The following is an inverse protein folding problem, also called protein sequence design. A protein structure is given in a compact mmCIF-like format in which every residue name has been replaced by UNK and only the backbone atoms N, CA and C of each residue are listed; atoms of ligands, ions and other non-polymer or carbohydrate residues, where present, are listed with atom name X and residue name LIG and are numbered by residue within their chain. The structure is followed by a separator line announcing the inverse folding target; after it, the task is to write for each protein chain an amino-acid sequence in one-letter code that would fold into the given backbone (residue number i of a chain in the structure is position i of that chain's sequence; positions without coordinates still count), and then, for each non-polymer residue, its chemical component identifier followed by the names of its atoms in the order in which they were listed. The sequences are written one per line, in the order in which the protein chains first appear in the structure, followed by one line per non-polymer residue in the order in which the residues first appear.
data_IF_748575520927
#
_entry.id   IF_748575520927
#
_cell.length_a   1.000
_cell.length_b   1.000
_cell.length_c   1.000
_cell.angle_alpha   90.00
_cell.angle_beta   90.00
_cell.angle_gamma   90.00
#
_symmetry.space_group_name_H-M   'P 1'
#
loop_
_entity.id
_entity.type
_entity.pdbx_description
1 polymer ?
#
# COMPACT_ATOMS: atom_id res chain seq x y z
N UNK A 1 27.24 -14.09 33.49
CA UNK A 1 25.97 -14.48 32.76
C UNK A 1 25.32 -13.15 32.40
N UNK A 2 24.86 -12.62 33.52
CA UNK A 2 23.19 -11.74 33.61
C UNK A 2 23.89 -10.27 33.44
N UNK A 3 24.77 -9.74 33.90
CA UNK A 3 25.80 -8.65 33.95
C UNK A 3 26.71 -8.53 32.35
N UNK A 4 26.99 -9.45 31.93
CA UNK A 4 27.06 -9.40 30.57
C UNK A 4 26.45 -8.76 29.37
N UNK A 5 24.83 -9.74 29.75
CA UNK A 5 24.09 -9.54 29.11
C UNK A 5 23.54 -7.81 28.87
N UNK A 6 23.53 -7.45 29.88
CA UNK A 6 23.28 -6.53 30.72
C UNK A 6 24.06 -4.97 30.18
N UNK A 7 24.85 -5.39 30.42
CA UNK A 7 26.43 -4.73 29.56
C UNK A 7 26.51 -4.67 27.89
N UNK A 8 26.21 -5.19 27.56
CA UNK A 8 26.09 -6.21 26.06
C UNK A 8 24.67 -5.13 24.87
N UNK A 9 23.11 -5.32 26.29
CA UNK A 9 22.21 -4.48 25.92
C UNK A 9 22.28 -3.14 26.26
N UNK A 10 23.30 -2.50 26.63
CA UNK A 10 23.73 -1.25 27.09
C UNK A 10 24.19 -0.66 25.78
N UNK A 11 25.21 -1.30 25.40
CA UNK A 11 25.91 -0.65 24.37
C UNK A 11 25.20 -0.63 23.10
N UNK A 12 24.52 -2.10 23.27
CA UNK A 12 23.44 -2.17 21.51
C UNK A 12 22.60 -0.57 21.67
N UNK A 13 21.52 -0.35 22.84
CA UNK A 13 20.70 0.77 23.58
C UNK A 13 21.86 2.08 22.45
N UNK A 14 22.71 2.33 22.70
CA UNK A 14 23.56 3.47 22.64
C UNK A 14 23.90 3.40 20.79
N UNK A 15 24.48 2.40 20.79
CA UNK A 15 24.60 1.88 18.71
C UNK A 15 23.56 2.34 18.50
N UNK A 16 21.92 2.09 18.99
CA UNK A 16 20.77 2.60 18.32
C UNK A 16 20.48 3.98 18.12
N UNK A 17 20.99 4.62 19.72
CA UNK A 17 20.69 6.17 19.59
C UNK A 17 21.77 7.22 18.53
N UNK A 18 22.49 6.57 18.32
CA UNK A 18 24.00 7.15 17.62
C UNK A 18 23.38 6.74 16.38
N UNK A 19 22.81 5.75 15.69
CA UNK A 19 22.31 5.35 14.50
C UNK A 19 20.47 6.29 13.79
N UNK A 20 20.24 6.74 15.16
CA UNK A 20 18.75 7.10 14.64
C UNK A 20 18.53 8.52 13.94
N UNK A 21 17.83 8.54 13.63
CA UNK A 21 17.35 9.61 11.92
C UNK A 21 15.89 9.48 11.78
N UNK A 22 15.71 10.89 11.31
CA UNK A 22 14.15 11.41 11.22
C UNK A 22 13.44 10.21 10.78
N UNK A 23 13.45 9.32 10.23
CA UNK A 23 12.67 8.37 9.56
C UNK A 23 13.59 6.87 10.01
N UNK A 24 13.83 6.86 10.55
CA UNK A 24 14.42 5.27 11.51
C UNK A 24 15.51 5.24 12.07
N UNK A 25 16.77 4.39 11.47
CA UNK A 25 17.89 3.91 11.84
C UNK A 25 19.13 4.19 10.73
N UNK A 26 19.96 4.71 10.77
CA UNK A 26 21.67 4.81 9.40
C UNK A 26 21.83 3.27 9.57
N UNK A 27 21.47 2.75 8.09
CA UNK A 27 21.42 1.04 7.97
C UNK A 27 23.28 1.22 7.85
N UNK A 28 24.28 2.00 7.40
CA UNK A 28 25.74 1.81 7.49
C UNK A 28 26.04 1.35 9.10
N UNK A 29 25.22 2.78 9.55
CA UNK A 29 26.07 3.00 11.08
C UNK A 29 25.64 0.73 11.73
N UNK A 30 24.50 0.67 11.38
CA UNK A 30 23.79 -0.40 11.76
C UNK A 30 25.10 -2.04 11.65
N UNK A 31 25.15 -1.96 10.26
CA UNK A 31 25.93 -2.67 9.28
C UNK A 31 27.71 -2.72 9.87
N UNK A 32 27.75 -2.13 10.26
CA UNK A 32 29.39 -2.06 10.46
C UNK A 32 29.08 -2.30 11.92
N UNK A 33 28.21 -2.51 12.80
CA UNK A 33 28.36 -3.37 14.41
C UNK A 33 29.24 -4.05 14.16
N UNK A 34 29.57 -5.22 15.22
CA UNK A 34 29.94 -6.38 15.01
C UNK A 34 28.51 -7.14 15.52
N UNK A 35 29.09 -8.04 14.71
CA UNK A 35 27.34 -9.44 14.88
C UNK A 35 26.61 -9.58 16.37
N UNK A 36 27.53 -9.76 17.34
CA UNK A 36 25.98 -9.65 19.02
C UNK A 36 25.36 -8.54 19.27
N UNK A 37 26.11 -7.54 18.99
CA UNK A 37 25.45 -6.38 19.02
C UNK A 37 24.82 -5.85 17.64
N UNK A 38 24.96 -6.10 16.27
CA UNK A 38 24.35 -5.94 15.56
C UNK A 38 22.42 -6.56 15.93
N UNK A 39 22.69 -7.84 16.50
CA UNK A 39 21.66 -8.76 16.36
C UNK A 39 20.80 -8.31 17.36
N UNK A 40 21.54 -7.82 18.70
CA UNK A 40 20.39 -6.82 19.66
C UNK A 40 20.13 -5.58 19.32
N UNK A 41 21.06 -4.65 19.29
CA UNK A 41 20.10 -3.35 18.64
C UNK A 41 19.13 -3.71 17.58
N UNK A 42 19.09 -4.72 16.48
CA UNK A 42 17.80 -4.72 15.73
C UNK A 42 16.44 -5.31 16.38
N UNK A 43 16.99 -6.11 17.44
CA UNK A 43 15.99 -6.65 18.13
C UNK A 43 15.20 -5.65 19.49
N UNK A 44 15.98 -4.97 19.79
CA UNK A 44 15.53 -3.95 20.57
C UNK A 44 14.65 -2.84 19.28
N UNK A 45 15.46 -2.53 18.33
CA UNK A 45 14.47 -1.49 17.48
C UNK A 45 13.14 -2.12 16.86
N UNK A 46 13.00 -3.38 16.64
CA UNK A 46 11.80 -4.50 16.35
C UNK A 46 10.95 -3.81 17.81
N UNK A 47 11.13 -4.67 18.99
CA UNK A 47 10.50 -4.58 19.80
C UNK A 47 9.89 -3.10 20.46
N UNK A 48 10.80 -1.96 20.09
CA UNK A 48 10.41 -0.48 20.56
C UNK A 48 9.65 -0.42 18.92
N UNK A 49 9.52 -0.34 18.14
CA UNK A 49 8.69 -0.50 17.07
C UNK A 49 7.13 -0.96 17.51
N UNK A 50 7.11 -2.15 18.22
CA UNK A 50 5.61 -2.79 18.93
C UNK A 50 5.59 -4.01 18.37
N UNK A 51 6.64 -5.00 18.11
CA UNK A 51 6.73 -6.05 18.39
C UNK A 51 6.35 -6.76 19.41
N UNK A 52 5.96 -8.19 19.16
CA UNK A 52 5.41 -9.04 20.44
C UNK A 52 6.16 -10.10 20.40
N UNK A 53 6.48 -10.91 21.54
CA UNK A 53 7.13 -12.24 21.65
C UNK A 53 6.96 -13.59 20.72
N UNK A 54 6.71 -13.20 19.53
CA UNK A 54 6.90 -14.40 18.64
C UNK A 54 7.97 -13.89 17.89
N UNK A 55 8.80 -12.92 17.90
CA UNK A 55 10.18 -12.32 16.93
C UNK A 55 11.27 -13.91 17.17
N UNK A 56 10.87 -14.83 16.29
CA UNK A 56 11.82 -15.42 16.40
C UNK A 56 13.19 -14.91 15.70
N UNK A 57 14.47 -15.79 16.06
CA UNK A 57 16.01 -15.63 15.31
C UNK A 57 15.78 -15.47 13.55
N UNK A 58 14.60 -15.84 12.70
CA UNK A 58 15.39 -15.97 11.36
C UNK A 58 14.56 -14.37 10.79
N UNK A 59 13.39 -13.88 11.76
CA UNK A 59 13.41 -12.39 11.47
C UNK A 59 14.12 -11.00 11.99
N UNK A 60 15.35 -11.75 12.47
CA UNK A 60 15.99 -10.87 13.14
C UNK A 60 17.43 -10.78 11.67
N UNK A 61 17.65 -12.35 11.20
CA UNK A 61 18.56 -12.51 10.74
C UNK A 61 18.11 -11.61 9.09
N UNK A 62 16.72 -12.21 9.25
CA UNK A 62 16.43 -11.25 7.60
C UNK A 62 16.16 -9.73 6.96
N UNK A 63 15.95 -9.06 8.40
CA UNK A 63 16.82 -7.89 9.15
C UNK A 63 18.03 -7.49 8.69
N UNK A 64 18.92 -8.16 9.39
CA UNK A 64 20.47 -7.64 9.10
C UNK A 64 20.78 -8.16 7.66
N UNK A 65 20.54 -9.00 6.46
CA UNK A 65 20.43 -9.10 5.51
C UNK A 65 19.85 -7.49 4.77
N UNK A 66 18.49 -7.25 5.19
CA UNK A 66 18.21 -5.91 4.60
C UNK A 66 18.70 -4.77 5.17
N UNK A 67 20.04 -4.48 5.51
CA UNK A 67 20.87 -3.59 5.93
C UNK A 67 21.51 -3.15 4.42
N UNK A 68 22.21 -4.56 3.84
CA UNK A 68 22.49 -4.41 2.66
C UNK A 68 21.83 -4.35 1.58
N UNK A 69 20.68 -4.58 1.45
CA UNK A 69 19.55 -4.69 0.46
C UNK A 69 19.70 -3.15 -0.18
N UNK A 70 18.85 -3.43 -1.72
CA UNK A 70 18.24 -2.24 -2.50
C UNK A 70 17.29 -1.52 -1.61
N UNK A 71 17.01 0.06 -2.09
CA UNK A 71 16.11 1.07 -1.24
C UNK A 71 14.94 0.35 -1.28
N UNK A 72 13.62 0.05 -0.68
CA UNK A 72 12.70 -0.76 -1.21
C UNK A 72 12.31 -2.51 -0.30
N UNK A 73 13.53 -2.65 -0.43
CA UNK A 73 13.29 -3.89 0.79
C UNK A 73 12.62 -3.85 1.87
N UNK A 74 11.85 -4.65 1.99
CA UNK A 74 11.11 -5.29 3.22
C UNK A 74 11.26 -6.49 3.62
N UNK A 75 10.49 -6.19 4.71
CA UNK A 75 10.41 -7.53 5.77
C UNK A 75 8.86 -7.45 6.47
N UNK A 76 7.59 -8.75 6.20
CA UNK A 76 7.18 -8.59 7.19
C UNK A 76 7.48 -9.34 8.66
N UNK A 77 7.04 -8.75 9.93
CA UNK A 77 7.03 -9.35 11.15
C UNK A 77 6.40 -9.59 12.42
N UNK A 78 5.95 -10.64 12.87
CA UNK A 78 4.58 -10.41 13.97
C UNK A 78 4.27 -9.40 14.16
N UNK A 79 3.47 -8.64 13.71
CA UNK A 79 2.77 -6.87 14.11
C UNK A 79 3.22 -5.49 13.34
N UNK A 80 4.87 -6.28 13.20
CA UNK A 80 5.07 -4.95 12.61
C UNK A 80 5.97 -4.95 11.25
N UNK A 81 6.39 -4.06 10.58
CA UNK A 81 7.22 -4.39 9.23
C UNK A 81 8.14 -3.67 9.34
N UNK A 82 9.93 -4.31 8.76
CA UNK A 82 10.85 -3.29 8.35
C UNK A 82 10.70 -3.06 6.42
N UNK A 83 11.44 -1.85 6.98
CA UNK A 83 11.50 -1.31 5.39
C UNK A 83 13.17 -0.42 5.03
N UNK A 84 13.49 -0.64 3.92
CA UNK A 84 14.82 0.44 3.46
C UNK A 84 14.08 1.19 2.94
N UNK A 85 14.50 2.65 3.67
CA UNK A 85 14.11 3.55 3.13
C UNK A 85 14.99 5.05 2.89
N UNK A 86 16.03 4.79 1.29
CA UNK A 86 17.19 5.83 1.08
C UNK A 86 18.25 4.66 1.88
N UNK A 87 18.65 5.93 2.80
CA UNK A 87 19.85 5.65 3.67
C UNK A 87 19.72 4.99 4.91
N UNK A 88 18.32 4.80 5.33
CA UNK A 88 17.58 4.22 6.57
C UNK A 88 17.18 3.19 6.09
N UNK A 89 17.27 1.97 7.86
CA UNK A 89 16.01 0.94 7.95
C UNK A 89 14.94 1.62 8.95
N UNK A 90 13.50 1.25 9.05
CA UNK A 90 12.43 1.85 9.77
C UNK A 90 12.04 0.45 10.29
N UNK A 91 11.40 1.07 10.67
CA UNK A 91 10.13 -0.01 11.57
C UNK A 91 9.28 0.03 12.51
N UNK A 92 7.94 -0.34 11.99
CA UNK A 92 6.77 -0.09 12.92
C UNK A 92 5.62 -0.84 12.17
N UNK A 93 4.45 -0.48 12.82
CA UNK A 93 3.26 -0.67 12.42
C UNK A 93 3.35 -0.02 10.82
N UNK A 94 3.53 -0.42 9.63
CA UNK A 94 3.07 -0.66 8.40
C UNK A 94 2.09 0.01 8.49
N UNK A 95 1.41 1.02 8.80
CA UNK A 95 -0.15 1.74 8.03
C UNK A 95 0.18 1.86 6.75
N UNK A 96 -0.29 0.54 5.97
CA UNK A 96 -0.30 1.14 4.77
C UNK A 96 -0.80 2.77 4.56
N UNK A 97 -0.06 3.45 4.47
CA UNK A 97 -0.32 4.80 4.56
C UNK A 97 -1.83 5.59 3.90
N UNK A 98 -1.57 4.19 2.72
CA UNK A 98 -2.55 4.27 1.60
C UNK A 98 -3.63 3.03 1.58
N UNK A 99 -3.94 2.48 2.88
CA UNK A 99 -4.87 1.74 2.64
C UNK A 99 -5.98 1.99 2.91
N UNK A 100 -7.21 2.22 2.17
CA UNK A 100 -8.19 2.88 1.79
C UNK A 100 -9.18 1.93 1.69
N UNK A 101 -10.40 1.53 2.80
CA UNK A 101 -11.64 0.93 2.62
C UNK A 101 -12.64 1.53 3.09
N UNK A 102 -13.51 2.40 2.16
CA UNK A 102 -14.76 3.05 2.60
C UNK A 102 -16.11 2.49 1.40
N UNK A 103 -17.03 2.50 2.47
CA UNK A 103 -18.27 2.88 1.67
C UNK A 103 -18.23 3.59 0.30
N UNK A 104 -18.63 3.36 -0.63
CA UNK A 104 -18.74 4.25 -2.29
C UNK A 104 -19.97 5.20 -1.74
N UNK A 105 -20.13 6.18 -2.09
CA UNK A 105 -21.01 7.13 -2.26
C UNK A 105 -21.74 7.36 -3.58
N UNK A 106 -22.38 6.94 -4.05
CA UNK A 106 -22.92 7.12 -5.45
C UNK A 106 -23.32 8.51 -6.23
N UNK A 107 -23.99 9.35 -4.86
CA UNK A 107 -24.32 10.55 -4.78
C UNK A 107 -23.46 11.48 -4.13
N UNK A 108 -22.50 11.86 -4.35
CA UNK A 108 -22.02 13.52 -3.67
C UNK A 108 -20.27 12.29 -3.36
N UNK A 109 -19.69 12.94 -2.25
CA UNK A 109 -18.47 12.48 -2.08
C UNK A 109 -17.80 11.50 -1.61
N UNK A 110 -16.93 10.80 -1.34
CA UNK A 110 -16.66 9.71 -0.64
C UNK A 110 -14.96 10.02 -0.31
N UNK A 111 -14.48 10.35 0.45
CA UNK A 111 -13.43 11.05 1.35
C UNK A 111 -12.87 9.97 1.74
N UNK A 112 -11.11 9.81 1.90
CA UNK A 112 -10.39 8.81 2.14
C UNK A 112 -8.85 9.48 2.47
N UNK A 113 -8.24 8.94 3.36
CA UNK A 113 -6.50 9.95 3.46
C UNK A 113 -5.96 9.72 1.68
N UNK A 114 -5.46 11.29 1.88
CA UNK A 114 -5.13 11.27 0.16
C UNK A 114 -5.65 11.80 -0.51
N UNK A 115 -7.73 12.17 -0.46
CA UNK A 115 -8.24 12.21 -1.90
C UNK A 115 -9.53 11.76 -1.63
N UNK A 116 -10.38 11.73 -2.66
CA UNK A 116 -11.64 12.17 -2.20
C UNK A 116 -12.12 11.46 -4.36
N UNK A 117 -13.37 10.81 -4.16
CA UNK A 117 -14.15 9.96 -5.38
C UNK A 117 -15.05 11.48 -5.49
N UNK A 118 -15.63 11.80 -6.30
CA UNK A 118 -16.95 12.12 -6.46
C UNK A 118 -17.65 12.04 -7.67
N UNK A 119 -18.76 11.53 -7.46
CA UNK A 119 -20.10 11.20 -8.28
C UNK A 119 -21.25 11.72 -8.53
N UNK A 120 -21.53 12.28 -9.92
CA UNK A 120 -23.02 12.81 -9.49
C UNK A 120 -23.78 12.12 -10.89
N UNK A 121 -25.07 12.23 -10.73
CA UNK A 121 -25.75 11.37 -12.67
C UNK A 121 -25.18 12.92 -13.49
N UNK A 122 -25.21 12.66 -14.56
CA UNK A 122 -24.87 13.31 -15.73
C UNK A 122 -26.15 13.02 -16.68
N UNK A 123 -26.11 13.97 -17.94
CA UNK A 123 -27.45 13.89 -19.11
C UNK A 123 -26.61 14.13 -19.88
N UNK A 124 -25.94 12.93 -21.29
CA UNK A 124 -24.78 13.39 -22.04
C UNK A 124 -23.46 13.85 -21.77
N UNK A 125 -23.03 13.61 -23.01
CA UNK A 125 -21.35 14.28 -23.17
C UNK A 125 -20.17 13.40 -21.99
N UNK A 126 -20.09 12.37 -23.01
CA UNK A 126 -19.04 11.60 -22.23
C UNK A 126 -16.91 12.65 -22.85
N UNK A 127 -16.88 13.18 -21.40
CA UNK A 127 -15.52 13.99 -22.01
C UNK A 127 -14.68 12.64 -21.48
N UNK A 128 -13.12 12.18 -22.42
CA UNK A 128 -12.29 11.34 -21.81
C UNK A 128 -11.18 11.87 -21.48
N UNK A 129 -10.83 11.63 -20.04
CA UNK A 129 -10.17 11.93 -19.05
C UNK A 129 -9.62 10.82 -18.26
N UNK A 130 -8.47 11.25 -17.90
CA UNK A 130 -8.10 9.39 -17.32
C UNK A 130 -8.70 9.43 -15.61
N UNK A 131 -8.71 10.26 -14.85
CA UNK A 131 -8.94 10.86 -13.50
C UNK A 131 -10.56 11.25 -13.79
N UNK A 132 -11.26 11.03 -14.77
CA UNK A 132 -13.06 10.56 -14.65
C UNK A 132 -13.62 9.36 -15.60
N UNK A 133 -14.28 8.74 -14.34
CA UNK A 133 -15.22 7.63 -14.95
C UNK A 133 -16.82 7.94 -15.84
N UNK A 134 -17.40 7.53 -17.13
CA UNK A 134 -18.84 7.71 -17.04
C UNK A 134 -19.00 6.19 -16.82
N UNK A 135 -19.67 5.79 -16.20
CA UNK A 135 -20.23 4.71 -15.71
C UNK A 135 -22.00 4.47 -15.94
N UNK A 136 -22.44 2.93 -16.84
CA UNK A 136 -23.69 3.12 -16.48
C UNK A 136 -24.29 2.56 -15.20
N UNK A 137 -25.10 3.92 -14.68
CA UNK A 137 -25.46 3.66 -13.28
C UNK A 137 -26.30 2.01 -12.84
N UNK A 138 -27.44 2.05 -13.89
CA UNK A 138 -28.07 0.57 -14.07
C UNK A 138 -26.93 -0.56 -13.44
N UNK A 139 -25.98 -0.85 -14.51
CA UNK A 139 -24.73 -1.75 -14.30
C UNK A 139 -24.24 -1.85 -12.68
N UNK A 140 -24.42 -0.72 -11.89
CA UNK A 140 -23.71 -0.91 -10.51
C UNK A 140 -24.35 -2.10 -9.35
N UNK A 141 -23.37 -2.88 -9.12
CA UNK A 141 -24.05 -3.57 -7.65
C UNK A 141 -24.29 -2.74 -6.68
N UNK A 142 -24.90 -3.34 -5.82
CA UNK A 142 -24.87 -2.91 -4.52
C UNK A 142 -23.37 -3.27 -3.62
N UNK A 143 -23.34 -2.77 -2.75
CA UNK A 143 -22.14 -2.82 -1.78
C UNK A 143 -20.68 -2.00 -2.45
N UNK A 144 -20.58 -1.42 -3.32
CA UNK A 144 -19.65 -0.47 -3.34
C UNK A 144 -18.59 0.09 -2.39
N UNK A 145 -17.34 -0.07 -2.60
CA UNK A 145 -16.39 0.63 -1.97
C UNK A 145 -15.16 0.86 -3.06
N UNK A 146 -14.48 2.16 -2.07
CA UNK A 146 -13.49 2.10 -2.72
C UNK A 146 -12.26 2.12 -1.84
N UNK A 147 -11.12 1.30 -2.20
CA UNK A 147 -10.33 0.51 -1.68
C UNK A 147 -9.34 0.08 -2.02
N UNK A 148 -8.04 -0.21 -1.40
CA UNK A 148 -6.69 -0.13 -2.41
C UNK A 148 -7.26 -1.98 -2.47
N UNK A 149 -6.12 -2.28 -3.55
CA UNK A 149 -6.18 -3.82 -4.23
C UNK A 149 -5.60 -4.78 -2.85
N UNK A 150 -6.76 -6.17 -3.43
CA UNK A 150 -6.17 -7.08 -2.44
C UNK A 150 -5.68 -8.23 -3.52
N UNK A 151 -5.46 -9.06 -2.78
CA UNK A 151 -4.69 -10.76 -3.73
C UNK A 151 -6.12 -11.13 -4.12
N UNK A 152 -6.56 -11.42 -5.26
CA UNK A 152 -7.42 -12.00 -6.17
C UNK A 152 -8.51 -11.15 -6.94
N UNK A 153 -8.27 -10.09 -6.34
CA UNK A 153 -9.05 -9.14 -7.17
C UNK A 153 -8.46 -9.25 -8.60
N UNK A 154 -9.66 -8.73 -9.64
CA UNK A 154 -9.72 -8.70 -11.07
C UNK A 154 -10.43 -7.13 -11.95
N UNK A 155 -9.24 -7.35 -12.87
CA UNK A 155 -10.09 -6.26 -13.44
C UNK A 155 -10.76 -6.86 -15.25
N UNK A 156 -11.34 -6.11 -15.62
CA UNK A 156 -11.92 -6.47 -16.74
C UNK A 156 -12.06 -5.25 -17.86
N UNK A 157 -10.92 -4.75 -18.55
CA UNK A 157 -10.24 -3.86 -18.77
C UNK A 157 -11.32 -3.84 -20.49
N UNK A 158 -12.21 -2.31 -21.18
CA UNK A 158 -12.70 -2.39 -22.33
C UNK A 158 -12.16 -2.86 -23.50
N UNK A 159 -12.96 -3.38 -24.05
CA UNK A 159 -12.02 -4.28 -25.38
C UNK A 159 -10.82 -4.80 -24.87
N UNK A 160 -10.80 -5.53 -23.80
CA UNK A 160 -9.43 -6.91 -23.43
C UNK A 160 -10.31 -8.30 -23.54
N UNK A 161 -11.57 -8.20 -23.88
CA UNK A 161 -11.94 -9.50 -24.34
C UNK A 161 -11.77 -10.29 -23.24
N UNK A 162 -12.23 -10.22 -22.04
CA UNK A 162 -11.77 -10.99 -20.31
C UNK A 162 -10.74 -10.36 -19.41
N UNK A 163 -12.08 -10.90 -18.46
CA UNK A 163 -10.91 -10.26 -17.09
C UNK A 163 -9.39 -10.88 -16.44
N UNK A 164 -8.89 -10.04 -15.87
CA UNK A 164 -7.54 -10.70 -15.72
C UNK A 164 -7.55 -10.47 -14.01
N UNK A 165 -6.39 -10.95 -13.52
CA UNK A 165 -6.01 -10.59 -12.02
C UNK A 165 -5.35 -9.17 -12.42
N UNK A 166 -5.80 -8.23 -11.14
CA UNK A 166 -5.57 -6.84 -11.11
C UNK A 166 -4.13 -6.76 -10.45
N UNK A 167 -3.46 -7.99 -10.30
CA UNK A 167 -1.92 -7.93 -9.87
C UNK A 167 -0.91 -7.85 -11.18
N UNK A 168 -1.88 -9.19 -12.15
CA UNK A 168 -1.07 -8.67 -13.54
C UNK A 168 -1.21 -8.04 -14.68
N UNK A 169 -2.29 -7.36 -14.25
CA UNK A 169 -2.68 -5.99 -15.17
C UNK A 169 -1.83 -4.71 -14.98
N UNK A 170 -1.04 -4.66 -13.65
CA UNK A 170 -0.46 -3.57 -13.21
C UNK A 170 0.83 -3.93 -13.88
N UNK A 171 1.70 -4.98 -13.53
CA UNK A 171 2.24 -5.77 -14.24
C UNK A 171 2.51 -5.18 -15.96
N UNK A 172 1.76 -5.56 -16.49
CA UNK A 172 1.67 -5.91 -17.97
C UNK A 172 1.89 -3.76 -18.29
N UNK A 173 0.88 -3.30 -17.70
CA UNK A 173 0.72 -1.54 -17.37
C UNK A 173 2.27 -1.15 -16.93
N UNK A 174 3.29 -1.62 -16.61
CA UNK A 174 4.08 -1.54 -16.00
C UNK A 174 4.27 -0.10 -14.79
N UNK A 175 3.23 -0.62 -14.30
CA UNK A 175 2.99 0.50 -12.93
C UNK A 175 3.57 0.04 -11.99
N UNK A 176 4.44 0.85 -11.11
CA UNK A 176 5.32 1.37 -10.29
C UNK A 176 4.95 0.28 -9.21
N UNK A 177 5.94 -0.12 -7.96
CA UNK A 177 4.77 -1.21 -6.81
C UNK A 177 4.66 0.19 -6.27
N UNK A 178 5.16 1.60 -5.88
CA UNK A 178 4.47 2.14 -5.03
C UNK A 178 3.12 3.14 -5.13
N UNK A 179 2.85 3.15 -6.55
CA UNK A 179 1.71 3.50 -7.07
C UNK A 179 0.24 2.15 -7.15
N UNK A 180 1.00 1.19 -6.83
CA UNK A 180 -0.24 0.15 -7.24
C UNK A 180 -1.45 -0.02 -5.76
N UNK A 181 -0.86 0.52 -4.63
CA UNK A 181 -1.67 0.45 -4.12
C UNK A 181 -2.90 2.07 -4.12
N UNK A 182 -2.80 2.47 -4.91
CA UNK A 182 -4.18 3.40 -5.42
C UNK A 182 -5.47 3.41 -5.20
N UNK A 183 -6.50 4.12 -4.45
CA UNK A 183 -7.48 3.86 -4.67
C UNK A 183 -8.12 3.49 -5.48
N UNK A 184 -8.96 2.32 -5.87
CA UNK A 184 -10.05 1.45 -6.82
C UNK A 184 -11.25 1.53 -6.45
N UNK A 185 -12.18 1.58 -7.19
CA UNK A 185 -13.78 1.47 -7.14
C UNK A 185 -14.03 0.50 -7.51
N UNK A 186 -14.43 -0.41 -6.03
CA UNK A 186 -14.65 -2.18 -6.15
C UNK A 186 -16.24 -1.92 -5.79
N UNK A 187 -16.47 -3.66 -6.37
CA UNK A 187 -17.48 -4.08 -6.30
C UNK A 187 -17.14 -5.76 -5.77
N UNK A 188 -17.29 -5.90 -4.68
CA UNK A 188 -16.38 -7.61 -4.03
C UNK A 188 -14.63 -7.48 -4.33
N UNK A 189 -14.54 -8.19 -5.53
CA UNK A 189 -13.31 -8.63 -5.76
C UNK A 189 -13.34 -7.51 -7.41
N UNK A 190 -14.24 -7.02 -7.86
CA UNK A 190 -13.92 -6.54 -9.10
C UNK A 190 -14.05 -5.19 -8.83
N UNK A 191 -12.75 -5.10 -9.90
CA UNK A 191 -12.54 -3.80 -9.80
C UNK A 191 -13.05 -2.88 -11.17
N UNK A 192 -13.93 -1.95 -10.44
CA UNK A 192 -14.54 -1.06 -11.87
C UNK A 192 -14.06 0.02 -12.61
N UNK A 193 -13.43 0.83 -11.54
CA UNK A 193 -12.92 1.88 -11.82
C UNK A 193 -11.64 2.21 -11.17
N UNK A 194 -9.98 2.04 -12.06
CA UNK A 194 -9.22 2.45 -12.07
C UNK A 194 -8.31 3.95 -12.22
N UNK A 195 -7.90 4.95 -11.35
CA UNK A 195 -7.68 6.03 -11.94
C UNK A 195 -6.42 6.13 -12.49
N UNK A 196 -6.65 6.58 -13.54
CA UNK A 196 -5.27 7.08 -14.37
C UNK A 196 -5.21 5.50 -15.53
N UNK A 197 -5.88 4.61 -15.05
CA UNK A 197 -5.90 3.07 -16.23
C UNK A 197 -7.41 2.90 -17.06
N UNK A 198 -8.34 3.29 -16.31
CA UNK A 198 -10.10 3.29 -16.82
C UNK A 198 -11.05 2.41 -16.23
N UNK A 199 -11.90 1.86 -16.67
CA UNK A 199 -13.35 1.48 -16.21
C UNK A 199 -13.28 0.03 -17.23
N UNK A 200 -14.44 -0.78 -16.00
CA UNK A 200 -14.30 -1.65 -16.36
C UNK A 200 -15.53 -1.88 -17.22
N UNK A 201 -15.21 -3.27 -18.56
CA UNK A 201 -16.51 -3.63 -19.74
C UNK A 201 -17.60 -3.81 -18.91
N UNK A 202 -17.55 -3.87 -17.70
CA UNK A 202 -18.73 -4.46 -16.42
C UNK A 202 -19.73 -3.41 -16.59
N UNK A 203 -19.15 -2.49 -16.62
CA UNK A 203 -19.79 -0.71 -16.26
C UNK A 203 -20.23 0.19 -17.32
N UNK A 204 -19.67 0.12 -18.65
CA UNK A 204 -19.47 0.58 -19.36
C UNK A 204 -20.82 1.30 -19.80
N UNK A 205 -20.67 2.88 -20.49
CA UNK A 205 -21.88 3.30 -21.13
C UNK A 205 -21.80 2.55 -22.34
N UNK A 206 -23.09 2.64 -23.01
CA UNK A 206 -23.37 1.78 -23.76
C UNK A 206 -24.46 2.74 -24.62
N UNK A 207 -24.78 2.38 -25.98
CA UNK A 207 -25.80 3.60 -26.84
C UNK A 207 -27.49 3.30 -25.99
N UNK A 208 -27.70 2.19 -25.59
CA UNK A 208 -29.16 2.01 -24.79
C UNK A 208 -28.73 2.57 -23.28
N UNK A 209 -27.87 2.94 -22.64
CA UNK A 209 -27.51 3.19 -21.31
C UNK A 209 -28.61 4.81 -20.86
N UNK A 210 -29.54 4.61 -20.10
CA UNK A 210 -30.59 5.40 -19.63
C UNK A 210 -29.69 6.51 -18.30
N UNK A 211 -29.23 6.17 -17.45
CA UNK A 211 -28.86 6.74 -16.59
C UNK A 211 -26.96 6.64 -16.50
N UNK A 212 -26.41 7.82 -16.70
CA UNK A 212 -24.76 8.26 -16.51
C UNK A 212 -24.49 8.75 -14.91
N UNK A 213 -23.40 7.99 -14.41
CA UNK A 213 -22.61 8.11 -13.45
C UNK A 213 -21.41 8.97 -14.01
N UNK A 214 -21.18 10.32 -13.52
CA UNK A 214 -19.28 10.79 -13.76
C UNK A 214 -18.78 10.22 -12.19
N UNK A 215 -18.00 9.87 -12.53
CA UNK A 215 -17.03 9.41 -11.20
C UNK A 215 -15.72 9.84 -11.21
N UNK A 216 -15.38 11.05 -10.40
CA UNK A 216 -14.12 12.47 -10.54
C UNK A 216 -13.24 11.46 -9.55
N UNK A 217 -11.95 11.29 -9.41
CA UNK A 217 -10.94 11.22 -8.72
C UNK A 217 -9.86 12.78 -8.78
N UNK A 218 -10.04 12.99 -7.12
CA UNK A 218 -9.33 13.64 -6.66
C UNK A 218 -8.14 13.65 -5.90
N UNK A 219 -7.05 13.89 -6.33
CA UNK A 219 -6.13 13.67 -5.33
C UNK A 219 -5.63 14.91 -4.49
N UNK A 220 -5.26 14.35 -3.01
CA UNK A 220 -4.83 15.78 -2.49
C UNK A 220 -3.29 15.71 -1.60
N UNK A 221 -2.61 16.73 -1.67
CA UNK A 221 -1.23 16.85 -1.70
C UNK A 221 -1.23 16.77 -0.02
#
# INVERSE_FOLDING_TARGET
LRQDEEYLDGLARDALRDAKTEEGYDRARLAALPLPLKSRAIRIAVFEAGATADVERRHIERIMDMLTAKTGAHADIPHISAWVSYGSICFGIRQNANEVDVPFNIEGETRFAGGFFFAEAVEGGIIKNNTVAYIDRDKLPAGLRVRTRRDGDRFQLIGSGGGKKLKDFFIDRKVPRDQRNMPILFSGSDALFIPGYGISDKVKVEENTKRVLRVTYVAEQ
#
